data_IF_610043778878
#
_entry.id   IF_610043778878
#
_cell.length_a   1.000
_cell.length_b   1.000
_cell.length_c   1.000
_cell.angle_alpha   90.00
_cell.angle_beta   90.00
_cell.angle_gamma   90.00
#
_symmetry.space_group_name_H-M   'P 1'
#
loop_
_entity.id
_entity.type
_entity.pdbx_description
1 polymer ?
#
# COMPACT_ATOMS: atom_id res chain seq x y z
N UNK A 1 0.04 15.24 10.82
CA UNK A 1 -0.77 14.87 12.00
C UNK A 1 0.09 13.92 13.35
N UNK A 2 0.50 12.94 12.47
CA UNK A 2 1.17 11.90 13.47
C UNK A 2 2.74 12.65 13.91
N UNK A 3 3.70 13.29 12.96
CA UNK A 3 4.98 14.27 13.12
C UNK A 3 4.44 15.37 13.86
N UNK A 4 3.18 15.98 13.56
CA UNK A 4 3.13 17.48 14.44
C UNK A 4 2.58 17.32 16.13
N UNK A 5 1.86 16.07 16.43
CA UNK A 5 1.55 15.83 17.64
C UNK A 5 2.73 15.39 18.70
N UNK A 6 3.49 14.27 17.89
CA UNK A 6 4.98 13.29 18.56
C UNK A 6 5.30 14.47 19.97
N UNK A 7 5.41 15.71 20.04
CA UNK A 7 6.10 16.01 21.65
C UNK A 7 4.78 16.12 22.42
N UNK A 8 3.68 15.71 22.26
CA UNK A 8 2.32 15.76 23.50
C UNK A 8 1.97 14.35 23.48
N UNK A 9 2.17 12.87 22.76
CA UNK A 9 1.85 11.95 22.67
C UNK A 9 2.46 10.76 22.33
N UNK A 10 2.79 10.06 22.84
CA UNK A 10 3.68 8.49 22.61
C UNK A 10 2.77 7.42 22.76
N UNK A 11 2.43 6.90 21.59
CA UNK A 11 1.89 5.32 21.72
C UNK A 11 2.48 4.30 20.93
N UNK A 12 2.52 2.90 21.21
CA UNK A 12 3.25 2.14 20.66
C UNK A 12 2.38 1.87 19.24
N UNK A 13 1.63 2.38 18.99
CA UNK A 13 0.95 2.11 17.72
C UNK A 13 1.26 3.32 16.78
N UNK A 14 1.30 4.52 17.52
CA UNK A 14 2.02 5.71 16.45
C UNK A 14 3.62 6.05 16.32
N UNK A 15 4.37 5.06 17.10
CA UNK A 15 5.59 4.56 17.18
C UNK A 15 6.00 4.03 16.16
N UNK A 16 5.02 2.39 16.23
CA UNK A 16 4.57 1.88 15.09
C UNK A 16 5.04 2.50 13.69
N UNK A 17 4.07 3.59 13.55
CA UNK A 17 3.86 4.24 11.96
C UNK A 17 4.90 5.20 12.18
N UNK A 18 5.43 5.79 12.79
CA UNK A 18 6.69 6.66 12.90
C UNK A 18 7.88 5.84 12.35
N UNK A 19 8.12 4.26 12.97
CA UNK A 19 8.97 3.75 12.58
C UNK A 19 9.03 2.81 10.93
N UNK A 20 8.09 2.74 10.70
CA UNK A 20 7.39 2.70 9.27
C UNK A 20 7.65 3.71 8.15
N UNK A 21 6.85 4.73 8.73
CA UNK A 21 6.44 5.65 7.28
C UNK A 21 7.91 6.83 7.59
N UNK A 22 8.75 6.99 8.34
CA UNK A 22 9.61 8.24 9.00
C UNK A 22 11.20 7.53 8.88
N UNK A 23 11.38 6.68 10.01
CA UNK A 23 12.67 5.66 10.06
C UNK A 23 12.87 4.75 9.09
N UNK A 24 11.62 4.02 8.48
CA UNK A 24 12.62 2.54 7.88
C UNK A 24 12.51 1.89 8.52
N UNK A 25 12.68 1.75 9.83
CA UNK A 25 13.20 0.94 10.36
C UNK A 25 12.29 -0.72 11.07
N UNK A 26 12.44 -1.35 9.99
CA UNK A 26 11.63 -2.32 10.24
C UNK A 26 11.76 -3.39 11.58
N UNK A 27 13.16 -3.60 12.05
CA UNK A 27 13.47 -4.53 13.45
C UNK A 27 12.69 -3.83 14.53
N UNK A 28 13.01 -2.48 14.38
CA UNK A 28 11.72 -1.53 15.24
C UNK A 28 10.47 -1.76 15.01
N UNK A 29 10.10 -1.76 13.61
CA UNK A 29 8.93 -1.80 13.91
C UNK A 29 8.19 -3.50 14.09
N UNK A 30 8.41 -3.68 14.13
CA UNK A 30 8.55 -5.77 14.50
C UNK A 30 8.00 -6.01 16.29
N UNK A 31 9.07 -4.96 16.70
CA UNK A 31 8.96 -5.18 18.44
C UNK A 31 8.10 -4.43 18.95
N UNK A 32 7.52 -2.85 17.87
CA UNK A 32 7.02 -2.44 18.38
C UNK A 32 5.26 -2.77 18.30
N UNK A 33 5.25 -3.62 16.99
CA UNK A 33 4.08 -4.52 16.99
C UNK A 33 3.45 -5.73 17.84
N UNK A 34 4.60 -6.36 18.63
CA UNK A 34 4.30 -7.15 19.78
C UNK A 34 4.20 -6.20 20.86
N UNK A 35 4.24 -5.14 21.04
CA UNK A 35 3.83 -4.20 22.50
C UNK A 35 2.10 -3.38 21.93
N UNK A 36 1.71 -3.75 20.54
CA UNK A 36 0.47 -2.72 20.08
C UNK A 36 -0.43 -3.96 20.33
N UNK A 37 -0.04 -5.39 20.11
CA UNK A 37 -0.67 -6.78 20.22
C UNK A 37 -1.19 -6.63 21.99
N UNK A 38 -0.12 -5.73 23.22
CA UNK A 38 -0.84 -5.91 24.16
C UNK A 38 -1.60 -5.24 24.51
N UNK A 39 -1.15 -3.91 24.14
CA UNK A 39 -2.03 -2.60 24.07
C UNK A 39 -3.34 -2.60 24.15
N UNK A 40 -3.57 -2.77 22.30
CA UNK A 40 -5.00 -3.67 22.00
C UNK A 40 -5.74 -4.61 23.01
N UNK A 41 -5.07 -5.41 23.65
CA UNK A 41 -5.69 -6.60 24.20
C UNK A 41 -5.97 -5.98 25.51
N UNK A 42 -5.40 -5.03 26.26
CA UNK A 42 -5.40 -4.53 27.51
C UNK A 42 -6.35 -3.40 27.46
N UNK A 43 -7.22 -2.63 26.25
CA UNK A 43 -7.89 -1.66 25.72
C UNK A 43 -9.41 -2.22 25.88
N UNK A 44 -10.02 -1.29 26.98
CA UNK A 44 -11.40 -1.81 27.15
C UNK A 44 -12.44 -1.52 25.34
N UNK A 45 -11.91 -0.60 24.96
CA UNK A 45 -12.71 -0.12 23.21
C UNK A 45 -11.85 -1.29 22.33
N UNK A 46 -10.71 -1.69 22.29
CA UNK A 46 -9.70 -2.16 21.05
C UNK A 46 -10.09 -3.53 21.52
N UNK A 47 -9.95 -4.12 23.07
CA UNK A 47 -10.02 -5.21 23.20
C UNK A 47 -11.49 -6.11 23.41
N UNK A 48 -12.36 -5.72 22.39
CA UNK A 48 -13.60 -6.04 22.62
C UNK A 48 -13.76 -7.37 22.32
N UNK A 49 -13.46 -8.42 23.12
CA UNK A 49 -13.84 -9.78 23.28
C UNK A 49 -15.21 -10.19 23.03
N UNK A 50 -15.43 -10.79 21.31
CA UNK A 50 -16.60 -11.58 21.25
C UNK A 50 -16.39 -12.76 21.68
N UNK A 51 -17.27 -13.37 22.56
CA UNK A 51 -17.63 -14.31 23.02
C UNK A 51 -18.29 -15.41 22.01
N UNK A 52 -18.11 -16.11 21.06
CA UNK A 52 -18.40 -16.71 20.23
C UNK A 52 -18.57 -18.42 20.46
N UNK A 53 -18.55 -18.53 22.04
CA UNK A 53 -18.22 -20.35 22.43
C UNK A 53 -16.83 -19.81 23.12
N UNK A 54 -16.64 -21.18 23.35
CA UNK A 54 -15.81 -21.51 23.75
C UNK A 54 -14.19 -21.28 23.41
N UNK A 55 -14.06 -20.13 22.40
CA UNK A 55 -13.55 -19.07 22.14
C UNK A 55 -13.15 -18.02 22.39
N UNK A 56 -12.22 -17.23 23.18
CA UNK A 56 -12.10 -15.65 23.05
C UNK A 56 -11.46 -15.55 22.14
N UNK A 57 -11.88 -14.78 21.08
CA UNK A 57 -11.29 -14.20 20.12
C UNK A 57 -11.37 -12.49 19.98
N UNK A 58 -10.07 -11.36 19.71
CA UNK A 58 -10.28 -10.03 19.46
C UNK A 58 -10.51 -10.36 17.93
N UNK A 59 -11.28 -10.26 17.03
CA UNK A 59 -11.40 -9.77 15.49
C UNK A 59 -10.84 -8.91 14.94
N UNK A 60 -10.67 -7.76 15.77
CA UNK A 60 -10.01 -6.74 15.91
C UNK A 60 -8.35 -6.39 16.12
N UNK A 61 -7.76 -7.88 17.13
CA UNK A 61 -6.41 -7.87 17.24
C UNK A 61 -5.91 -8.05 15.77
N UNK A 62 -6.81 -9.78 15.50
CA UNK A 62 -5.98 -10.45 14.05
C UNK A 62 -5.90 -9.85 13.19
N UNK A 63 -7.02 -8.42 12.94
CA UNK A 63 -7.19 -7.67 11.35
C UNK A 63 -5.85 -6.74 11.60
N UNK A 64 -5.91 -6.10 13.14
CA UNK A 64 -4.93 -5.35 12.94
C UNK A 64 -3.49 -5.41 12.28
N UNK A 65 -3.04 -6.86 13.34
CA UNK A 65 -1.89 -7.63 12.77
C UNK A 65 -1.92 -7.90 11.23
N UNK A 66 -2.75 -8.45 10.72
CA UNK A 66 -2.54 -8.89 9.36
C UNK A 66 -2.64 -7.28 8.90
N UNK A 67 -3.01 -6.53 8.74
CA UNK A 67 -3.15 -5.21 7.83
C UNK A 67 -1.63 -4.39 8.53
N UNK A 68 -0.95 -4.46 9.49
CA UNK A 68 0.04 -4.43 9.84
C UNK A 68 0.99 -4.37 9.14
N UNK A 69 1.34 -6.71 9.03
CA UNK A 69 1.91 -7.38 8.48
C UNK A 69 2.27 -6.28 6.91
N UNK A 70 0.77 -6.51 6.53
CA UNK A 70 0.26 -6.32 5.03
C UNK A 70 1.31 -4.96 4.48
N UNK A 71 1.14 -3.95 6.04
CA UNK A 71 1.79 -2.72 5.11
C UNK A 71 3.04 -2.69 5.47
N UNK A 72 3.66 -3.44 6.22
CA UNK A 72 5.44 -3.97 6.46
C UNK A 72 5.87 -4.36 5.08
N UNK A 73 5.19 -5.43 4.38
CA UNK A 73 4.97 -5.87 3.23
C UNK A 73 5.06 -5.29 2.17
N UNK A 74 4.10 -4.05 1.88
CA UNK A 74 3.99 -3.24 0.87
C UNK A 74 4.97 -2.22 0.90
N UNK A 75 5.65 -1.87 1.73
CA UNK A 75 6.89 -0.68 1.82
C UNK A 75 7.72 -1.26 1.80
N UNK A 76 8.20 -2.75 1.96
CA UNK A 76 9.10 -3.56 1.80
C UNK A 76 9.39 -3.73 0.44
N UNK A 77 8.43 -4.25 -0.23
CA UNK A 77 8.06 -4.49 -1.71
C UNK A 77 8.54 -3.14 -2.40
N UNK A 78 8.08 -1.92 -1.97
CA UNK A 78 8.06 -0.43 -2.77
C UNK A 78 9.72 -0.18 -3.19
N UNK A 79 10.31 -0.75 -1.43
CA UNK A 79 12.18 0.08 -1.62
C UNK A 79 12.84 -1.22 -1.99
N UNK A 80 12.70 -2.49 -2.07
CA UNK A 80 13.07 -3.36 -3.03
C UNK A 80 12.60 -4.35 -3.82
N UNK A 81 13.18 -4.56 -5.43
CA UNK A 81 12.92 -5.51 -5.96
C UNK A 81 13.36 -6.80 -6.06
N UNK A 82 14.47 -6.83 -5.18
CA UNK A 82 14.43 -8.56 -5.03
C UNK A 82 14.39 -8.45 -3.67
N UNK A 83 13.70 -9.98 -2.69
CA UNK A 83 13.45 -9.42 -1.99
C UNK A 83 13.62 -11.16 -1.42
N UNK A 84 14.48 -11.84 -0.21
CA UNK A 84 14.35 -13.23 0.40
C UNK A 84 13.24 -13.11 1.05
N UNK A 85 12.93 -14.42 0.90
CA UNK A 85 11.32 -14.85 1.38
C UNK A 85 11.78 -15.19 2.78
N UNK A 86 12.90 -15.97 3.53
CA UNK A 86 13.44 -15.97 4.52
C UNK A 86 13.73 -15.64 5.59
N UNK A 87 14.23 -14.01 4.98
CA UNK A 87 14.69 -12.36 5.92
C UNK A 87 12.94 -11.88 5.78
N UNK A 88 12.24 -11.81 5.15
CA UNK A 88 10.90 -11.48 4.89
C UNK A 88 10.09 -12.21 6.32
N UNK A 89 10.18 -13.84 6.72
CA UNK A 89 9.26 -14.67 7.07
C UNK A 89 9.66 -14.22 8.67
N UNK A 90 11.10 -14.13 9.16
CA UNK A 90 11.61 -13.11 10.29
C UNK A 90 11.13 -12.11 10.41
N UNK A 91 11.08 -11.32 9.46
CA UNK A 91 10.48 -9.60 10.06
C UNK A 91 8.56 -9.80 10.35
N UNK A 92 7.96 -10.82 9.52
CA UNK A 92 6.59 -11.03 9.74
C UNK A 92 6.23 -11.93 10.71
N UNK A 93 7.47 -12.31 11.42
CA UNK A 93 6.84 -13.19 12.29
C UNK A 93 6.29 -14.40 12.39
N UNK A 94 5.91 -15.02 11.02
CA UNK A 94 5.83 -16.40 10.19
C UNK A 94 7.16 -17.59 10.39
N UNK A 95 6.46 -18.48 10.00
CA UNK A 95 7.47 -19.89 9.61
C UNK A 95 7.93 -19.83 8.16
N UNK A 96 8.67 -20.12 7.39
CA UNK A 96 8.67 -20.23 6.04
C UNK A 96 7.84 -20.57 5.07
N UNK A 97 7.32 -21.75 5.42
CA UNK A 97 6.15 -21.97 3.96
C UNK A 97 4.96 -21.61 4.09
N UNK A 98 4.78 -20.90 5.84
CA UNK A 98 3.74 -19.65 5.73
C UNK A 98 3.69 -18.56 5.16
N UNK A 99 4.78 -17.86 5.11
CA UNK A 99 5.43 -16.81 4.39
C UNK A 99 5.52 -16.85 2.85
N UNK A 100 5.55 -18.04 2.56
CA UNK A 100 5.33 -18.31 1.16
C UNK A 100 4.23 -18.70 0.52
N UNK A 101 2.91 -19.64 1.43
CA UNK A 101 1.17 -19.24 0.85
C UNK A 101 0.86 -17.80 1.35
N UNK A 102 1.22 -17.22 2.15
CA UNK A 102 0.76 -15.81 2.44
C UNK A 102 1.24 -14.87 1.52
N UNK A 103 2.10 -15.24 0.73
CA UNK A 103 2.64 -13.96 -0.56
C UNK A 103 1.96 -14.51 -1.33
N UNK A 104 1.98 -15.99 -1.53
CA UNK A 104 1.11 -16.35 -2.84
C UNK A 104 0.11 -15.95 -2.96
N UNK A 105 -0.91 -16.01 -2.04
CA UNK A 105 -2.38 -15.52 -1.62
C UNK A 105 -2.14 -14.22 -1.98
N UNK A 106 -1.71 -13.62 -1.38
CA UNK A 106 -1.41 -11.89 -1.63
C UNK A 106 -1.50 -11.29 -3.01
N UNK A 107 -0.16 -11.59 -3.62
CA UNK A 107 -0.12 -11.41 -5.14
C UNK A 107 -1.01 -12.14 -6.13
N UNK A 108 -1.90 -13.01 -5.71
CA UNK A 108 -3.16 -13.87 -6.37
C UNK A 108 -4.07 -12.87 -6.00
N UNK A 109 -4.46 -12.37 -4.92
CA UNK A 109 -5.70 -11.46 -4.36
C UNK A 109 -5.48 -9.79 -4.75
N UNK A 110 -4.41 -9.24 -4.51
CA UNK A 110 -4.02 -7.92 -4.94
C UNK A 110 -3.44 -7.38 -5.84
N UNK A 111 -3.39 -8.12 -7.04
CA UNK A 111 -2.77 -8.01 -8.54
C UNK A 111 -1.36 -7.21 -8.53
N UNK A 112 -0.44 -7.81 -7.53
CA UNK A 112 0.52 -7.49 -7.34
C UNK A 112 1.48 -7.71 -8.58
N UNK A 113 2.32 -7.48 -9.38
CA UNK A 113 3.17 -7.70 -10.17
C UNK A 113 4.50 -7.97 -9.58
N UNK A 114 4.47 -9.08 -9.33
CA UNK A 114 5.35 -10.25 -8.77
C UNK A 114 5.95 -11.55 -8.99
N UNK A 115 6.88 -11.71 -9.64
CA UNK A 115 7.67 -12.85 -9.87
C UNK A 115 8.24 -13.84 -8.34
N UNK A 116 7.73 -15.03 -7.99
CA UNK A 116 8.11 -16.04 -7.06
C UNK A 116 9.11 -17.10 -7.53
N UNK A 117 9.97 -17.01 -7.22
CA UNK A 117 11.12 -18.35 -7.56
C UNK A 117 11.14 -19.13 -6.24
N UNK A 118 10.02 -19.94 -6.43
CA UNK A 118 10.61 -21.20 -4.90
C UNK A 118 11.53 -21.73 -5.01
N UNK A 119 12.68 -21.67 -6.64
CA UNK A 119 14.08 -22.59 -6.16
C UNK A 119 14.94 -21.40 -5.39
N UNK A 120 14.93 -20.06 -5.66
CA UNK A 120 15.82 -19.33 -5.12
C UNK A 120 15.60 -18.59 -3.37
N UNK A 121 13.62 -19.03 -3.41
CA UNK A 121 13.29 -18.35 -2.13
C UNK A 121 13.35 -17.17 -2.18
N UNK A 122 13.45 -16.17 -3.67
CA UNK A 122 13.53 -15.04 -3.94
C UNK A 122 12.02 -14.31 -4.30
N UNK A 123 11.37 -13.08 -4.06
CA UNK A 123 10.43 -12.41 -4.41
C UNK A 123 10.99 -11.51 -5.38
N UNK A 124 11.11 -11.14 -6.54
CA UNK A 124 11.03 -10.18 -7.57
C UNK A 124 10.04 -9.64 -7.75
N UNK A 125 10.03 -8.00 -7.48
CA UNK A 125 9.08 -7.51 -8.14
C UNK A 125 9.33 -6.94 -9.68
N UNK A 126 8.38 -6.94 -9.97
CA UNK A 126 8.20 -6.28 -11.77
C UNK A 126 7.98 -4.76 -11.70
N UNK A 127 9.14 -4.27 -11.94
CA UNK A 127 8.48 -2.37 -12.01
C UNK A 127 8.53 -2.39 -13.38
N UNK A 128 7.25 -1.82 -13.03
CA UNK A 128 6.24 -0.99 -14.59
C UNK A 128 7.06 0.36 -15.02
N UNK A 129 7.98 0.50 -15.47
CA UNK A 129 8.58 1.11 -15.88
C UNK A 129 7.51 2.28 -17.17
N UNK A 130 6.67 3.26 -16.26
CA UNK A 130 6.21 4.22 -17.14
C UNK A 130 6.75 4.73 -18.60
N UNK A 131 6.27 3.85 -19.43
CA UNK A 131 7.10 4.25 -20.42
C UNK A 131 6.81 5.68 -20.97
N UNK A 132 8.24 6.59 -21.54
CA UNK A 132 8.22 8.43 -21.34
C UNK A 132 6.99 8.39 -22.92
N UNK A 133 6.95 7.45 -23.99
CA UNK A 133 5.66 7.85 -24.88
C UNK A 133 4.55 7.57 -24.43
N UNK A 134 4.31 6.72 -23.36
CA UNK A 134 3.06 6.79 -23.28
C UNK A 134 2.82 7.67 -22.66
N UNK A 135 3.52 8.12 -21.28
CA UNK A 135 3.28 9.62 -20.86
C UNK A 135 3.10 11.09 -21.73
N UNK A 136 3.99 10.86 -22.67
CA UNK A 136 3.54 11.59 -23.87
C UNK A 136 1.85 12.01 -24.16
N UNK A 137 1.74 10.51 -24.84
CA UNK A 137 1.05 10.24 -25.31
C UNK A 137 -0.05 10.67 -24.60
N UNK A 138 -0.64 10.10 -23.57
CA UNK A 138 -1.57 10.54 -22.71
C UNK A 138 -1.83 11.99 -22.27
N UNK A 139 -0.22 13.21 -22.13
CA UNK A 139 -0.54 14.03 -21.80
C UNK A 139 -1.05 14.99 -23.52
N UNK A 140 -0.73 14.35 -24.21
CA UNK A 140 -0.96 14.49 -26.05
C UNK A 140 -2.99 14.61 -25.97
N UNK A 141 -3.66 13.42 -25.48
CA UNK A 141 -4.55 13.10 -25.54
C UNK A 141 -5.29 14.22 -25.30
N UNK A 142 -5.43 14.75 -23.66
CA UNK A 142 -5.86 15.63 -23.29
C UNK A 142 -5.78 16.92 -23.90
N UNK A 143 -4.52 17.43 -24.34
CA UNK A 143 -4.45 18.98 -25.03
C UNK A 143 -4.56 18.62 -26.35
N UNK A 144 -5.01 17.26 -27.15
CA UNK A 144 -5.12 17.51 -28.49
C UNK A 144 -7.21 17.45 -28.25
N UNK A 145 -7.45 16.99 -27.26
CA UNK A 145 -9.04 17.38 -27.23
C UNK A 145 -9.44 19.05 -26.72
N UNK A 146 -8.60 19.77 -26.25
CA UNK A 146 -9.05 21.16 -25.67
C UNK A 146 -8.29 21.74 -27.13
N UNK A 147 -7.64 21.23 -27.66
CA UNK A 147 -7.40 22.13 -29.16
C UNK A 147 -8.70 21.85 -30.22
N UNK A 148 -9.11 20.57 -30.35
CA UNK A 148 -9.67 20.61 -31.13
C UNK A 148 -11.15 21.09 -30.48
N UNK A 149 -11.75 21.18 -29.31
CA UNK A 149 -12.81 21.78 -28.69
C UNK A 149 -12.16 23.49 -29.19
N UNK A 150 -11.54 24.00 -28.97
CA UNK A 150 -10.90 25.22 -29.15
C UNK A 150 -11.26 25.54 -30.49
N UNK A 151 -10.78 24.98 -31.60
CA UNK A 151 -10.83 25.22 -32.98
C UNK A 151 -12.42 25.17 -33.81
N UNK A 152 -13.38 24.07 -33.06
CA UNK A 152 -14.72 24.11 -33.29
C UNK A 152 -15.27 25.29 -32.41
N UNK A 153 -15.04 25.73 -31.16
CA UNK A 153 -15.51 26.74 -30.82
C UNK A 153 -15.46 28.30 -31.82
N UNK A 154 -14.29 27.95 -32.24
CA UNK A 154 -13.42 29.31 -33.24
C UNK A 154 -14.28 29.33 -34.95
N UNK A 155 -14.22 27.84 -35.31
CA UNK A 155 -15.08 28.48 -36.50
C UNK A 155 -16.44 27.95 -36.82
N UNK A 156 -17.17 27.48 -35.88
CA UNK A 156 -18.44 27.63 -35.65
C UNK A 156 -19.44 29.16 -35.85
N UNK A 157 -18.91 29.92 -34.95
CA UNK A 157 -19.32 31.17 -35.17
C UNK A 157 -18.43 32.11 -36.32
N UNK A 158 -17.38 31.68 -36.57
CA UNK A 158 -16.65 32.17 -38.00
C UNK A 158 -17.43 31.61 -39.18
N UNK A 159 -17.33 30.62 -39.26
CA UNK A 159 -18.55 29.94 -39.99
C UNK A 159 -20.55 30.47 -39.95
N UNK A 160 -20.82 30.95 -38.87
CA UNK A 160 -22.16 31.37 -38.66
C UNK A 160 -22.25 33.00 -39.16
N UNK A 161 -21.38 34.14 -38.72
CA UNK A 161 -20.81 34.94 -38.78
C UNK A 161 -20.46 35.20 -40.71
N UNK A 162 -20.57 34.91 -41.40
CA UNK A 162 -20.08 34.45 -42.94
C UNK A 162 -21.14 34.08 -43.47
N UNK A 163 -22.24 33.24 -42.97
CA UNK A 163 -23.34 33.10 -43.80
C UNK A 163 -24.63 34.31 -43.34
N UNK A 164 -24.46 34.77 -42.18
CA UNK A 164 -24.99 35.92 -42.02
C UNK A 164 -24.84 36.93 -42.62
N UNK A 165 -23.42 37.40 -43.23
CA UNK A 165 -23.06 38.60 -44.05
C UNK A 165 -23.11 38.37 -45.50
N UNK A 166 -23.68 37.10 -46.17
CA UNK A 166 -24.19 36.72 -47.41
C UNK A 166 -25.67 37.19 -47.48
#
# INVERSE_FOLDING_TARGET
>A
VIQQEQHSYKDPITEFLECLYVNYDFDGAQQKLIECEQVILNDPFLGKRIEEGNFVTVPLRDEFLENARLFIFETYCRIHRCIDIGMLSQKLNMSYDEAELWIMNLVRNSKLDAKIDSVSGTLIMTTNHVNIHEQVIESLKNLNMRTFLLAKNIVEPAQAAQQAAR
#
